data_IF_523956598180
#
_entry.id   IF_523956598180
#
_cell.length_a   1.000
_cell.length_b   1.000
_cell.length_c   1.000
_cell.angle_alpha   90.00
_cell.angle_beta   90.00
_cell.angle_gamma   90.00
#
_symmetry.space_group_name_H-M   'P 1'
#
loop_
_entity.id
_entity.type
_entity.pdbx_description
1 polymer ?
#
# COMPACT_ATOMS: atom_id res chain seq x y z
N UNK A 1 -20.15 31.39 88.49
CA UNK A 1 -18.69 31.66 87.27
C UNK A 1 -19.12 30.68 86.27
N UNK A 2 -19.99 30.33 85.98
CA UNK A 2 -19.77 28.90 84.69
C UNK A 2 -19.51 29.53 83.22
N UNK A 3 -18.31 29.15 83.10
CA UNK A 3 -17.44 29.05 81.73
C UNK A 3 -18.12 28.07 80.52
N UNK A 4 -19.12 28.86 79.38
CA UNK A 4 -19.10 28.39 78.39
C UNK A 4 -18.50 27.61 77.74
N UNK A 5 -18.08 26.63 76.81
CA UNK A 5 -17.21 26.23 75.98
C UNK A 5 -18.09 26.49 74.53
N UNK A 6 -17.18 27.00 74.11
CA UNK A 6 -18.02 27.07 72.24
C UNK A 6 -17.05 26.04 71.68
N UNK A 7 -17.94 25.52 70.78
CA UNK A 7 -17.55 24.22 69.81
C UNK A 7 -17.54 25.13 68.49
N UNK A 8 -16.36 24.71 68.25
CA UNK A 8 -15.96 25.09 66.60
C UNK A 8 -15.96 23.94 65.45
N UNK A 9 -16.94 24.28 65.12
CA UNK A 9 -17.45 23.60 63.55
C UNK A 9 -16.20 22.73 62.91
N UNK A 10 -16.19 21.85 62.50
CA UNK A 10 -15.00 21.05 61.68
C UNK A 10 -15.99 20.91 60.24
N UNK A 11 -15.34 21.54 59.64
CA UNK A 11 -15.58 21.26 58.15
C UNK A 11 -15.33 19.76 57.54
N UNK A 12 -16.48 18.95 56.99
CA UNK A 12 -16.13 17.79 56.43
C UNK A 12 -15.08 18.15 55.38
N UNK A 13 -14.34 17.20 55.59
CA UNK A 13 -13.23 17.34 54.65
C UNK A 13 -14.13 16.39 53.20
N UNK A 14 -14.08 16.76 51.96
CA UNK A 14 -14.97 15.88 50.89
C UNK A 14 -13.46 15.02 50.68
N UNK A 15 -14.32 13.43 51.22
CA UNK A 15 -13.55 12.43 50.74
C UNK A 15 -13.98 12.01 49.32
N UNK A 16 -13.59 12.41 48.60
CA UNK A 16 -13.50 12.08 47.23
C UNK A 16 -13.59 10.47 47.28
N UNK A 17 -14.77 9.53 47.31
CA UNK A 17 -14.63 7.99 47.35
C UNK A 17 -13.48 7.66 46.09
N UNK A 18 -12.67 6.42 47.11
CA UNK A 18 -12.03 6.24 46.10
C UNK A 18 -12.70 5.31 44.80
N UNK A 19 -13.75 4.84 45.08
CA UNK A 19 -14.67 4.56 43.89
C UNK A 19 -14.86 5.29 42.61
N UNK A 20 -15.13 6.96 42.61
CA UNK A 20 -14.88 7.62 41.62
C UNK A 20 -13.34 7.62 41.31
N UNK A 21 -13.04 7.52 42.31
CA UNK A 21 -11.18 7.70 41.17
C UNK A 21 -11.27 6.36 40.51
N UNK A 22 -11.21 5.32 40.55
CA UNK A 22 -11.36 4.08 39.86
C UNK A 22 -11.95 3.94 38.93
N UNK A 23 -13.27 4.69 39.17
CA UNK A 23 -14.50 4.93 37.86
C UNK A 23 -13.90 5.59 36.78
N UNK A 24 -13.19 7.19 37.26
CA UNK A 24 -12.86 7.51 36.10
C UNK A 24 -11.60 7.37 35.68
N UNK A 25 -10.29 6.10 36.44
CA UNK A 25 -9.45 5.83 35.88
C UNK A 25 -9.91 4.86 34.84
N UNK A 26 -10.75 3.96 35.09
CA UNK A 26 -11.69 2.50 34.12
C UNK A 26 -11.99 3.38 32.76
N UNK A 27 -12.82 4.78 32.90
CA UNK A 27 -13.14 5.73 31.88
C UNK A 27 -12.38 6.02 30.88
N UNK A 28 -11.37 5.91 31.28
CA UNK A 28 -9.60 6.86 30.27
C UNK A 28 -9.15 5.88 30.02
N UNK A 29 -9.04 4.92 30.71
CA UNK A 29 -8.29 3.34 30.34
C UNK A 29 -9.45 2.93 28.99
N UNK A 30 -10.64 2.56 29.19
CA UNK A 30 -11.58 2.30 28.11
C UNK A 30 -11.42 3.30 26.91
N UNK A 31 -11.21 4.79 26.96
CA UNK A 31 -11.64 5.84 25.91
C UNK A 31 -9.79 5.53 24.73
N UNK A 32 -9.23 5.28 25.70
CA UNK A 32 -7.29 4.85 24.97
C UNK A 32 -7.32 3.99 24.16
N UNK A 33 -8.43 2.60 24.50
CA UNK A 33 -8.40 1.43 24.02
C UNK A 33 -9.06 1.75 22.29
N UNK A 34 -10.02 2.52 22.21
CA UNK A 34 -10.62 2.66 21.40
C UNK A 34 -9.79 3.52 19.69
N UNK A 35 -8.87 3.70 20.23
CA UNK A 35 -8.09 4.34 19.36
C UNK A 35 -7.42 2.99 18.00
N UNK A 36 -8.64 2.78 17.36
CA UNK A 36 -8.49 2.40 16.67
C UNK A 36 -7.19 2.13 15.43
N UNK A 37 -6.86 1.17 14.86
CA UNK A 37 -5.25 1.90 13.85
C UNK A 37 -6.43 1.61 12.75
N UNK A 38 -6.26 2.79 12.19
CA UNK A 38 -6.99 3.45 11.21
C UNK A 38 -6.30 2.76 9.65
N UNK A 39 -6.56 2.38 9.37
CA UNK A 39 -5.64 1.26 8.04
C UNK A 39 -6.25 2.05 6.93
N UNK A 40 -4.85 2.97 6.58
CA UNK A 40 -4.67 3.18 5.46
C UNK A 40 -5.86 3.18 4.10
N UNK A 41 -6.41 3.97 3.60
CA UNK A 41 -7.03 3.71 2.62
C UNK A 41 -7.42 4.59 1.01
N UNK A 42 -6.76 3.66 0.01
CA UNK A 42 -6.66 4.73 -1.37
C UNK A 42 -7.59 4.67 -1.92
N UNK A 43 -8.73 5.69 -2.00
CA UNK A 43 -10.09 5.89 -2.73
C UNK A 43 -10.57 6.52 -4.02
N UNK A 44 -11.07 6.23 -4.69
CA UNK A 44 -11.00 6.45 -6.55
C UNK A 44 -11.94 8.50 -6.23
N UNK A 45 -11.27 9.38 -6.76
CA UNK A 45 -12.03 10.40 -7.41
C UNK A 45 -13.03 10.40 -8.26
N UNK A 46 -14.16 10.91 -8.26
CA UNK A 46 -14.80 10.77 -9.67
C UNK A 46 -14.68 12.40 -9.99
N UNK A 47 -14.35 11.61 -11.70
CA UNK A 47 -14.04 12.79 -12.69
C UNK A 47 -14.99 12.17 -13.88
N UNK A 48 -15.22 13.56 -14.65
CA UNK A 48 -15.82 13.70 -15.94
C UNK A 48 -15.94 12.34 -16.80
N UNK A 49 -16.58 11.49 -16.88
CA UNK A 49 -16.66 10.37 -17.70
C UNK A 49 -15.85 8.99 -17.30
N UNK A 50 -15.67 9.31 -16.00
CA UNK A 50 -15.51 7.92 -15.28
C UNK A 50 -16.36 7.38 -14.64
N UNK A 51 -16.71 6.28 -14.49
CA UNK A 51 -17.27 5.38 -13.85
C UNK A 51 -15.76 4.67 -12.52
N UNK A 52 -17.03 4.86 -11.39
CA UNK A 52 -16.76 4.34 -10.38
C UNK A 52 -17.68 3.20 -9.45
N UNK A 53 -16.58 2.08 -9.17
CA UNK A 53 -17.45 0.96 -8.20
C UNK A 53 -16.75 0.97 -7.03
N UNK A 54 -17.60 1.27 -5.71
CA UNK A 54 -16.93 1.31 -5.03
C UNK A 54 -16.98 0.07 -3.80
N UNK A 55 -17.61 -1.08 -4.70
CA UNK A 55 -17.43 -1.72 -4.00
C UNK A 55 -15.97 -2.81 -4.30
N UNK A 56 -15.84 -2.78 -5.19
CA UNK A 56 -14.52 -3.32 -5.92
C UNK A 56 -13.41 -1.79 -5.80
N UNK A 57 -13.63 -0.62 -5.01
CA UNK A 57 -12.48 0.12 -5.13
C UNK A 57 -11.85 0.70 -5.73
N UNK A 58 -13.15 0.74 -7.37
CA UNK A 58 -12.25 0.22 -8.92
C UNK A 58 -12.79 2.23 -9.36
N UNK A 59 -12.25 2.26 -10.40
CA UNK A 59 -12.02 3.80 -11.26
C UNK A 59 -11.91 3.27 -12.96
N UNK A 60 -13.09 3.11 -13.68
CA UNK A 60 -13.23 2.95 -15.03
C UNK A 60 -12.98 4.59 -15.83
N UNK A 61 -12.27 4.30 -17.11
CA UNK A 61 -12.69 5.58 -17.89
C UNK A 61 -12.18 4.98 -19.07
N UNK A 62 -13.22 5.33 -20.00
CA UNK A 62 -13.26 4.76 -21.57
C UNK A 62 -13.22 5.77 -22.57
N UNK A 63 -12.16 5.78 -23.34
CA UNK A 63 -11.37 7.25 -24.40
C UNK A 63 -11.10 5.72 -25.78
N UNK A 64 -11.99 6.39 -27.07
CA UNK A 64 -11.48 5.82 -28.12
C UNK A 64 -11.75 4.74 -28.07
N UNK A 65 -12.93 3.85 -27.83
CA UNK A 65 -13.27 2.50 -27.74
C UNK A 65 -11.81 1.48 -26.55
N UNK A 66 -10.97 2.39 -26.05
CA UNK A 66 -10.33 1.93 -24.97
C UNK A 66 -10.82 2.08 -23.41
N UNK A 67 -10.66 1.29 -22.80
CA UNK A 67 -11.40 0.74 -21.33
C UNK A 67 -10.43 0.61 -20.57
N UNK A 68 -10.03 1.33 -19.58
CA UNK A 68 -8.92 1.12 -18.48
C UNK A 68 -9.47 1.31 -17.16
N UNK A 69 -9.67 0.31 -16.66
CA UNK A 69 -9.74 0.46 -14.68
C UNK A 69 -8.94 0.11 -14.58
N UNK A 70 -8.69 0.87 -13.09
CA UNK A 70 -7.25 1.09 -12.14
C UNK A 70 -8.14 0.63 -10.73
N UNK A 71 -7.42 0.18 -10.17
CA UNK A 71 -7.57 -0.23 -8.76
C UNK A 71 -6.56 -0.66 -7.45
N UNK A 72 -6.59 0.33 -6.64
CA UNK A 72 -5.49 -0.02 -5.43
C UNK A 72 -5.68 -1.23 -5.08
N UNK A 73 -4.51 -1.84 -4.92
CA UNK A 73 -4.72 -3.21 -5.02
C UNK A 73 -3.27 -3.43 -3.80
N UNK A 74 -4.34 -3.71 -2.27
CA UNK A 74 -4.04 -3.06 -0.69
C UNK A 74 -3.35 -4.65 -0.35
N UNK A 75 -3.79 -6.15 -1.09
CA UNK A 75 -3.34 -7.23 -0.78
C UNK A 75 -2.58 -7.69 -1.56
N UNK A 76 -1.51 -7.11 -2.68
CA UNK A 76 -0.79 -7.53 -3.58
C UNK A 76 0.59 -7.07 -2.95
N UNK A 77 1.24 -6.40 -1.83
CA UNK A 77 1.92 -5.84 -1.16
C UNK A 77 2.21 -6.18 0.09
N UNK A 78 0.87 -6.27 0.88
CA UNK A 78 0.78 -5.89 2.19
C UNK A 78 1.85 -7.66 2.71
N UNK A 79 1.77 -8.85 1.99
CA UNK A 79 1.89 -9.69 2.24
C UNK A 79 4.04 -9.52 2.64
N UNK A 80 4.32 -8.82 1.82
CA UNK A 80 5.67 -8.61 1.54
C UNK A 80 5.90 -7.14 2.23
N UNK A 81 5.86 -6.49 3.17
CA UNK A 81 6.33 -5.66 4.29
C UNK A 81 6.78 -4.45 3.25
N UNK A 82 6.24 -4.18 1.74
CA UNK A 82 6.66 -3.27 0.79
C UNK A 82 5.52 -1.97 0.96
N UNK A 83 4.67 -1.61 1.76
CA UNK A 83 4.12 -0.92 2.20
C UNK A 83 3.89 0.13 1.73
N UNK A 84 5.38 0.39 2.72
CA UNK A 84 6.38 1.81 2.96
C UNK A 84 6.95 2.45 1.49
N UNK A 85 7.29 1.78 0.95
CA UNK A 85 8.47 1.81 -0.14
C UNK A 85 7.65 1.73 -1.35
N UNK A 86 7.08 0.81 -1.96
CA UNK A 86 5.98 0.58 -3.11
C UNK A 86 4.35 0.57 -2.86
N UNK A 87 3.74 1.16 -4.01
CA UNK A 87 2.28 1.39 -4.30
C UNK A 87 2.26 0.37 -5.15
N UNK A 88 1.12 -0.44 -5.32
CA UNK A 88 0.74 -1.24 -6.60
C UNK A 88 -0.51 -0.60 -6.97
N UNK A 89 -1.11 -0.57 -8.27
CA UNK A 89 -2.50 -0.56 -8.84
C UNK A 89 -2.72 -1.81 -9.59
N UNK A 90 -3.57 -2.44 -9.71
CA UNK A 90 -4.66 -3.50 -10.50
C UNK A 90 -4.84 -2.72 -11.65
N UNK A 91 -4.41 -3.07 -12.84
CA UNK A 91 -4.84 -2.07 -13.94
C UNK A 91 -5.47 -3.15 -14.91
N UNK A 92 -6.63 -2.89 -15.53
CA UNK A 92 -7.01 -3.93 -16.64
C UNK A 92 -7.22 -2.79 -17.68
N UNK A 93 -6.61 -3.56 -19.15
CA UNK A 93 -7.38 -2.67 -20.25
C UNK A 93 -7.88 -3.36 -21.14
N UNK A 94 -8.71 -2.81 -21.25
CA UNK A 94 -10.06 -3.95 -22.39
C UNK A 94 -9.49 -2.50 -23.65
N UNK A 95 -9.58 -3.38 -24.66
CA UNK A 95 -9.23 -2.54 -26.40
C UNK A 95 -11.22 -2.75 -26.93
N UNK A 96 -11.79 -2.09 -27.29
CA UNK A 96 -12.98 -2.50 -28.00
C UNK A 96 -12.93 -1.90 -29.21
N UNK A 97 -11.90 -1.14 -29.88
CA UNK A 97 -11.41 -0.49 -30.80
C UNK A 97 -11.47 -1.24 -31.92
N UNK A 98 -11.29 -0.77 -33.31
CA UNK A 98 -10.97 -1.65 -34.32
C UNK A 98 -9.39 -1.58 -34.87
N UNK A 99 -8.62 -1.26 -33.83
CA UNK A 99 -6.95 -1.18 -33.98
C UNK A 99 -6.25 -1.74 -32.77
N UNK A 100 -4.92 -1.84 -32.70
CA UNK A 100 -4.39 -2.03 -31.64
C UNK A 100 -3.86 -1.27 -30.93
N UNK A 101 -3.76 -1.32 -29.81
CA UNK A 101 -3.43 0.19 -28.40
C UNK A 101 -2.31 -0.53 -27.55
N UNK A 102 -1.15 0.06 -28.01
CA UNK A 102 -0.15 -0.51 -27.40
C UNK A 102 0.26 0.77 -26.02
N UNK A 103 0.83 0.18 -24.82
CA UNK A 103 1.25 0.81 -24.08
C UNK A 103 2.94 0.46 -23.66
N UNK A 104 3.71 0.89 -22.95
CA UNK A 104 5.06 0.63 -22.30
C UNK A 104 4.99 1.18 -21.05
N UNK A 105 6.57 1.18 -20.32
CA UNK A 105 6.58 1.19 -19.45
C UNK A 105 6.38 2.68 -18.99
N UNK A 106 6.57 3.43 -19.47
CA UNK A 106 6.75 4.95 -19.78
C UNK A 106 5.26 5.86 -19.97
N UNK A 107 4.44 4.97 -20.30
CA UNK A 107 3.08 4.97 -20.50
C UNK A 107 2.52 5.50 -19.48
N UNK A 108 3.17 4.63 -17.96
CA UNK A 108 2.28 4.84 -16.62
C UNK A 108 3.33 6.19 -15.84
N UNK A 109 2.47 6.75 -15.59
CA UNK A 109 3.09 7.95 -14.31
C UNK A 109 2.16 8.10 -13.20
N UNK A 110 2.36 7.67 -12.30
CA UNK A 110 2.24 8.21 -10.68
C UNK A 110 2.55 9.60 -10.49
N UNK A 111 1.80 10.97 -9.98
CA UNK A 111 2.17 12.24 -9.78
C UNK A 111 1.71 12.29 -8.43
N UNK A 112 1.74 12.92 -7.43
CA UNK A 112 1.52 13.31 -5.88
C UNK A 112 0.96 14.55 -5.83
N UNK A 113 0.68 14.61 -4.80
CA UNK A 113 -0.45 16.17 -4.52
C UNK A 113 1.41 17.30 -4.23
N UNK A 114 2.37 17.23 -4.31
CA UNK A 114 3.20 17.87 -4.62
C UNK A 114 3.68 18.47 -5.63
N UNK A 115 3.07 17.51 -6.33
CA UNK A 115 3.74 17.40 -8.07
C UNK A 115 5.14 16.73 -8.43
N UNK A 116 5.28 15.90 -7.62
CA UNK A 116 6.50 14.66 -7.72
C UNK A 116 6.07 13.93 -8.89
N UNK A 117 6.56 13.33 -9.46
CA UNK A 117 6.79 12.35 -10.40
C UNK A 117 7.15 11.11 -10.67
N UNK A 118 6.43 9.96 -10.67
CA UNK A 118 6.95 8.37 -10.12
C UNK A 118 6.94 7.19 -11.52
N UNK A 119 7.82 6.89 -12.02
CA UNK A 119 7.82 6.04 -12.67
C UNK A 119 7.30 4.68 -12.53
N UNK A 120 6.89 4.00 -13.82
CA UNK A 120 6.07 2.67 -13.43
C UNK A 120 8.06 1.42 -13.00
N UNK A 121 7.93 1.18 -11.94
CA UNK A 121 8.61 0.16 -11.95
C UNK A 121 8.68 -1.25 -12.45
N UNK A 122 9.61 -1.87 -12.89
CA UNK A 122 9.69 -3.00 -13.14
C UNK A 122 9.59 -4.57 -12.26
N UNK A 123 9.18 -5.56 -12.59
CA UNK A 123 9.41 -6.53 -11.57
C UNK A 123 10.92 -6.85 -11.08
N UNK A 124 11.57 -6.38 -11.77
CA UNK A 124 13.26 -6.94 -11.54
C UNK A 124 13.49 -5.56 -10.70
N UNK A 125 13.55 -4.52 -10.86
CA UNK A 125 13.64 -3.62 -9.56
C UNK A 125 12.63 -3.56 -8.52
N UNK A 126 11.47 -3.96 -8.45
CA UNK A 126 10.80 -4.50 -7.54
C UNK A 126 11.50 -5.41 -6.44
N UNK A 127 11.58 -6.67 -7.48
CA UNK A 127 12.41 -7.50 -6.49
C UNK A 127 14.10 -7.29 -5.93
N UNK A 128 14.71 -6.33 -6.57
CA UNK A 128 16.22 -5.38 -6.00
C UNK A 128 15.91 -4.77 -4.67
N UNK A 129 14.10 -3.89 -5.11
CA UNK A 129 14.26 -3.46 -3.40
C UNK A 129 13.94 -4.55 -2.55
N UNK A 130 13.18 -5.31 -2.42
CA UNK A 130 12.46 -6.47 -1.53
C UNK A 130 14.73 -7.02 -0.65
N UNK A 131 15.30 -7.10 -1.86
CA UNK A 131 16.69 -7.76 -1.69
C UNK A 131 17.32 -7.16 -0.64
N UNK A 132 17.37 -5.65 -0.59
CA UNK A 132 17.81 -4.99 0.42
C UNK A 132 17.83 -4.70 1.56
N UNK A 133 16.38 -4.82 1.40
CA UNK A 133 15.53 -4.30 2.85
C UNK A 133 15.30 -5.57 3.51
N UNK A 134 15.71 -6.88 3.21
CA UNK A 134 15.22 -7.96 3.69
C UNK A 134 16.56 -8.17 4.62
N UNK A 135 16.89 -8.51 6.11
CA UNK A 135 17.46 -9.78 6.70
C UNK A 135 16.61 -10.65 6.80
N UNK A 136 17.61 -11.72 5.98
CA UNK A 136 16.56 -12.67 6.66
C UNK A 136 17.14 -13.90 7.62
N UNK A 137 16.51 -14.20 8.64
CA UNK A 137 16.91 -14.91 9.59
C UNK A 137 16.05 -16.30 9.27
N UNK A 138 16.35 -16.98 8.87
CA UNK A 138 16.28 -18.29 8.85
C UNK A 138 16.51 -18.92 10.48
N UNK A 139 15.67 -19.43 10.88
CA UNK A 139 15.61 -20.68 11.93
C UNK A 139 16.50 -22.06 11.41
N UNK A 140 17.26 -22.22 11.86
CA UNK A 140 18.30 -23.38 11.61
C UNK A 140 16.88 -24.64 12.83
N UNK A 141 17.27 -25.64 12.81
CA UNK A 141 16.79 -26.78 12.99
C UNK A 141 17.71 -27.10 14.70
N UNK A 142 18.66 -26.81 14.85
CA UNK A 142 19.56 -27.00 16.00
C UNK A 142 20.44 -26.13 16.47
N UNK A 143 20.87 -24.77 15.91
CA UNK A 143 21.88 -23.92 16.21
C UNK A 143 21.56 -22.32 16.53
N UNK A 144 19.99 -21.80 16.46
CA UNK A 144 19.74 -20.49 16.17
C UNK A 144 19.23 -20.34 14.86
N UNK A 145 19.42 -18.73 14.70
CA UNK A 145 19.20 -17.95 13.83
C UNK A 145 20.83 -17.50 13.20
N UNK A 146 20.95 -17.46 11.52
CA UNK A 146 21.86 -16.89 10.69
C UNK A 146 21.33 -15.94 9.96
N UNK A 147 22.44 -14.71 10.13
CA UNK A 147 21.93 -14.02 9.18
C UNK A 147 23.09 -14.40 8.00
N UNK A 148 22.28 -14.17 6.62
CA UNK A 148 22.58 -14.39 5.29
C UNK A 148 22.89 -12.98 4.85
N UNK A 149 23.77 -12.49 4.74
CA UNK A 149 24.01 -11.03 4.23
C UNK A 149 24.04 -10.83 2.40
N UNK A 150 24.20 -12.42 2.53
CA UNK A 150 24.72 -12.50 0.73
C UNK A 150 23.75 -13.41 -0.21
N UNK A 151 22.95 -13.02 -0.76
CA UNK A 151 22.43 -14.37 -1.74
C UNK A 151 22.75 -15.70 -2.58
N UNK A 152 24.02 -14.59 -3.38
CA UNK A 152 25.07 -15.31 -3.57
C UNK A 152 25.36 -16.85 -3.07
N UNK A 153 26.02 -16.26 -2.01
CA UNK A 153 26.77 -17.33 -1.05
C UNK A 153 25.81 -18.65 -0.35
N UNK A 154 24.48 -17.70 -0.41
CA UNK A 154 23.27 -18.33 0.23
C UNK A 154 22.94 -19.89 -0.83
N UNK A 155 23.13 -19.30 -2.02
CA UNK A 155 22.62 -20.14 -3.47
C UNK A 155 23.85 -21.40 -3.34
N UNK A 156 25.44 -20.54 -3.05
CA UNK A 156 26.07 -21.60 -3.25
C UNK A 156 26.16 -22.53 -2.15
N UNK A 157 26.21 -21.88 -0.98
CA UNK A 157 25.89 -23.15 0.75
C UNK A 157 25.14 -24.12 0.16
N UNK A 158 23.73 -23.71 0.07
CA UNK A 158 22.39 -24.64 -0.68
C UNK A 158 22.80 -26.09 -1.92
N UNK A 159 23.41 -25.40 -2.58
CA UNK A 159 24.01 -26.58 -3.68
C UNK A 159 24.97 -27.35 -2.62
N UNK A 160 26.07 -27.09 -2.22
CA UNK A 160 26.92 -27.37 -1.10
C UNK A 160 26.66 -28.53 -0.05
N UNK A 161 25.26 -28.57 0.05
CA UNK A 161 24.73 -29.27 1.13
C UNK A 161 23.03 -29.70 1.23
N UNK A 162 23.14 -30.59 0.74
CA UNK A 162 21.55 -31.38 0.55
C UNK A 162 20.97 -31.68 1.90
N UNK A 163 21.15 -31.40 3.10
CA UNK A 163 20.38 -31.36 4.27
C UNK A 163 20.36 -30.40 4.59
N UNK A 164 20.07 -29.07 4.12
CA UNK A 164 19.93 -27.82 5.16
C UNK A 164 18.75 -27.64 3.97
N UNK A 165 17.84 -26.69 5.15
CA UNK A 165 16.49 -27.03 4.67
C UNK A 165 16.11 -25.61 2.86
N UNK A 166 15.47 -26.77 2.31
CA UNK A 166 15.18 -25.36 1.37
C UNK A 166 14.69 -23.46 1.42
N UNK A 167 16.19 -23.50 0.82
CA UNK A 167 15.86 -21.60 1.24
C UNK A 167 14.59 -21.44 -0.18
N UNK A 168 13.60 -21.05 0.47
CA UNK A 168 12.61 -20.63 -0.60
C UNK A 168 13.36 -18.82 -1.17
N UNK A 169 13.05 -19.05 -2.08
CA UNK A 169 13.46 -17.61 -2.90
C UNK A 169 12.21 -17.22 -2.37
N UNK A 170 12.73 -15.57 -1.13
CA UNK A 170 11.71 -14.91 -0.76
C UNK A 170 11.33 -13.92 -1.36
N UNK A 171 11.52 -13.40 -2.38
CA UNK A 171 10.54 -12.53 -3.25
C UNK A 171 9.94 -13.68 -3.91
N UNK A 172 8.73 -13.38 -4.02
CA UNK A 172 7.36 -13.16 -4.54
C UNK A 172 7.67 -13.80 -6.04
N UNK A 173 7.54 -15.12 -6.40
CA UNK A 173 7.33 -15.19 -8.20
C UNK A 173 6.00 -14.62 -8.48
N UNK A 174 4.94 -14.47 -7.67
CA UNK A 174 3.87 -13.72 -7.98
C UNK A 174 4.35 -12.26 -8.46
N UNK A 175 4.96 -11.07 -8.05
CA UNK A 175 5.58 -10.05 -8.70
C UNK A 175 5.77 -10.08 -10.87
N UNK A 176 6.66 -10.93 -10.94
CA UNK A 176 6.60 -11.22 -12.42
C UNK A 176 5.29 -11.64 -12.56
N UNK A 177 4.74 -12.72 -12.05
CA UNK A 177 3.70 -13.21 -12.97
C UNK A 177 2.32 -12.44 -13.33
N UNK A 178 2.38 -11.72 -11.82
CA UNK A 178 1.21 -10.85 -11.98
C UNK A 178 1.18 -9.13 -12.54
N UNK A 179 2.76 -9.01 -12.90
CA UNK A 179 2.62 -7.51 -13.37
C UNK A 179 2.20 -7.36 -14.63
N UNK A 180 2.17 -6.14 -15.14
CA UNK A 180 0.84 -5.73 -16.00
C UNK A 180 1.63 -6.42 -17.03
N UNK A 181 1.45 -7.09 -18.03
CA UNK A 181 2.27 -7.11 -19.46
C UNK A 181 2.35 -5.80 -20.61
N UNK A 182 3.48 -5.23 -20.88
CA UNK A 182 3.57 -4.11 -21.65
C UNK A 182 3.90 -4.36 -23.22
N UNK A 183 2.22 -5.22 -23.67
CA UNK A 183 2.28 -5.81 -24.78
C UNK A 183 1.81 -4.82 -25.80
N UNK A 184 1.19 -4.63 -26.83
CA UNK A 184 0.12 -4.53 -27.84
C UNK A 184 -1.37 -5.44 -27.13
N UNK A 185 -2.66 -4.13 -27.35
CA UNK A 185 -4.05 -4.79 -26.90
C UNK A 185 -4.50 -5.29 -28.10
N UNK A 186 -4.71 -6.36 -28.77
CA UNK A 186 -5.93 -6.67 -29.92
C UNK A 186 -6.94 -6.30 -29.66
N UNK A 187 -7.65 -6.00 -31.14
CA UNK A 187 -9.00 -5.37 -30.83
C UNK A 187 -9.85 -6.79 -29.95
N UNK A 188 -10.56 -6.14 -29.34
CA UNK A 188 -12.20 -6.97 -28.19
C UNK A 188 -10.84 -7.99 -27.41
N UNK A 189 -9.82 -7.52 -27.04
CA UNK A 189 -9.12 -8.41 -26.39
C UNK A 189 -8.79 -7.41 -24.83
N UNK A 190 -8.42 -7.93 -23.99
CA UNK A 190 -7.89 -7.53 -22.69
C UNK A 190 -6.31 -8.33 -22.37
N UNK A 191 -5.91 -7.03 -20.92
CA UNK A 191 -4.72 -7.30 -20.51
C UNK A 191 -4.98 -6.82 -18.98
N UNK A 192 -4.51 -7.28 -17.92
CA UNK A 192 -4.56 -7.22 -16.87
C UNK A 192 -3.26 -7.49 -16.31
N UNK A 193 -2.91 -6.61 -15.01
CA UNK A 193 -1.50 -7.06 -14.20
C UNK A 193 -1.38 -5.57 -13.30
N UNK A 194 -0.67 -5.96 -12.31
CA UNK A 194 0.07 -4.82 -11.59
C UNK A 194 1.03 -3.72 -11.75
N UNK A 195 0.58 -2.50 -12.32
CA UNK A 195 1.56 -1.67 -11.98
C UNK A 195 2.16 -1.16 -10.71
N UNK A 196 3.56 -1.18 -10.69
CA UNK A 196 4.16 -1.08 -9.21
C UNK A 196 5.02 0.33 -9.21
N UNK A 197 4.79 1.52 -7.74
CA UNK A 197 5.12 2.82 -8.42
C UNK A 197 6.05 2.94 -6.76
N UNK A 198 7.07 3.35 -6.89
CA UNK A 198 8.16 3.85 -5.90
C UNK A 198 7.32 4.94 -4.98
N UNK A 199 6.55 5.15 -4.00
CA UNK A 199 6.13 5.73 -3.37
C UNK A 199 5.41 5.46 -2.20
N UNK A 200 5.17 5.65 -1.07
CA UNK A 200 4.65 6.08 0.76
C UNK A 200 3.40 6.49 0.44
N UNK A 201 2.34 6.42 0.29
CA UNK A 201 1.04 6.79 0.33
C UNK A 201 0.68 7.67 1.89
N UNK A 202 1.74 6.78 2.55
CA UNK A 202 1.14 7.28 3.75
C UNK A 202 1.60 8.95 4.02
N UNK A 203 2.64 9.29 3.45
CA UNK A 203 3.10 10.74 3.03
C UNK A 203 2.03 11.61 2.27
N UNK A 204 1.07 11.49 2.17
CA UNK A 204 0.22 12.47 0.98
C UNK A 204 -0.99 12.00 1.17
N UNK A 205 -1.72 13.21 0.72
CA UNK A 205 -2.83 13.19 0.82
C UNK A 205 -3.74 12.80 -0.29
N UNK A 206 -2.88 12.99 -1.70
CA UNK A 206 -3.84 12.44 -2.97
C UNK A 206 -2.83 12.18 -3.86
N UNK A 207 -2.95 10.91 -4.55
CA UNK A 207 -2.03 10.52 -6.01
C UNK A 207 -2.84 10.56 -7.15
N UNK A 208 -2.20 10.50 -8.40
CA UNK A 208 -3.14 10.39 -10.00
C UNK A 208 -1.95 9.65 -10.64
N UNK A 209 -2.84 8.75 -11.04
CA UNK A 209 -2.39 7.90 -12.25
C UNK A 209 -2.76 8.60 -13.41
N UNK A 210 -2.03 9.19 -14.59
CA UNK A 210 -1.88 9.60 -15.67
C UNK A 210 -1.33 8.44 -16.86
N UNK A 211 -1.93 7.87 -17.44
CA UNK A 211 -1.86 7.40 -18.98
C UNK A 211 -2.18 7.82 -20.09
N UNK A 212 -0.81 7.37 -20.92
CA UNK A 212 -0.27 7.86 -21.86
C UNK A 212 -0.11 6.92 -22.93
N UNK A 213 -0.59 6.71 -24.55
CA UNK A 213 -0.85 5.82 -25.04
C UNK A 213 1.18 5.82 -25.27
N UNK A 214 1.66 4.52 -26.08
CA UNK A 214 2.61 4.25 -26.54
C UNK A 214 3.32 5.89 -27.79
N UNK A 215 4.28 6.27 -27.50
CA UNK A 215 4.79 7.41 -28.04
C UNK A 215 3.82 8.67 -28.22
N UNK A 216 3.17 8.53 -27.37
CA UNK A 216 2.50 9.68 -27.21
C UNK A 216 3.67 10.87 -26.16
N UNK A 217 3.77 12.24 -26.32
CA UNK A 217 4.30 13.19 -25.85
C UNK A 217 3.84 13.07 -24.49
N UNK A 218 4.77 13.84 -23.79
CA UNK A 218 4.27 13.62 -22.38
C UNK A 218 4.35 15.60 -22.13
N UNK A 219 4.12 16.33 -22.61
CA UNK A 219 3.77 17.62 -22.79
C UNK A 219 2.57 17.80 -23.01
N UNK A 220 1.95 16.75 -23.60
CA UNK A 220 0.24 16.79 -24.01
C UNK A 220 -0.37 16.63 -22.92
N UNK A 221 -1.48 16.65 -23.17
CA UNK A 221 -2.86 16.03 -21.78
C UNK A 221 -2.68 14.55 -21.64
N UNK A 222 -2.44 14.18 -20.71
CA UNK A 222 -2.64 12.60 -20.65
C UNK A 222 -4.11 11.90 -20.91
N UNK A 223 -3.77 10.51 -21.84
CA UNK A 223 -5.08 10.09 -22.42
C UNK A 223 -6.29 9.53 -21.58
N UNK A 224 -5.89 9.01 -19.92
CA UNK A 224 -6.64 9.03 -18.62
C UNK A 224 -6.05 9.74 -17.87
N UNK A 225 -6.77 9.59 -16.44
CA UNK A 225 -6.37 10.27 -15.76
C UNK A 225 -6.74 9.54 -14.50
N UNK A 226 -6.58 9.37 -13.35
CA UNK A 226 -7.13 8.24 -12.37
C UNK A 226 -6.50 8.96 -11.31
N UNK A 227 -7.42 9.77 -10.40
CA UNK A 227 -7.11 10.89 -9.09
C UNK A 227 -7.79 9.33 -8.10
N UNK A 228 -6.65 9.72 -7.07
CA UNK A 228 -7.15 9.54 -6.17
C UNK A 228 -7.15 9.97 -4.27
N UNK A 229 -7.84 10.19 -3.64
CA UNK A 229 -7.26 10.26 -1.83
C UNK A 229 -7.20 9.33 -1.15
N UNK A 230 -6.29 9.66 -0.57
CA UNK A 230 -5.41 8.87 0.40
C UNK A 230 -6.34 9.49 1.75
N UNK A 231 -6.65 8.38 2.68
CA UNK A 231 -8.04 8.83 3.77
C UNK A 231 -6.96 7.70 4.93
N UNK A 232 -6.46 8.48 6.00
CA UNK A 232 -6.31 8.12 7.22
C UNK A 232 -6.74 7.24 7.95
#
# INVERSE_FOLDING_TARGET
>A
MKRALTAVPVKPVCTVSAINLIAALMAISFLVLTSGCSSLKIVPEQTPGSQIDLSANSQAVVKDGTEITVRFDEDGINSYNLDSTVTSFLITIKNGSASEVAFSEDSFVLVDDKGLQYSLLTPEQVRDMLKKDSYYLMPYPYVGFYYLEDYQKTSFYNRSNSSLPYYYELYPQDIFSKALPMTSVIPGMKIEGLAYFKIDPADHQKIKLLVFRKGASKSSPPDFTFPFTIVK
#
